data_IF_167441431791
#
_entry.id   IF_167441431791
#
_cell.length_a   1.000
_cell.length_b   1.000
_cell.length_c   1.000
_cell.angle_alpha   90.00
_cell.angle_beta   90.00
_cell.angle_gamma   90.00
#
_symmetry.space_group_name_H-M   'P 1'
#
loop_
_entity.id
_entity.type
_entity.pdbx_description
1 polymer ?
#
# COMPACT_ATOMS: atom_id res chain seq x y z
N UNK A 1 -46.49 -9.10 69.56
CA UNK A 1 -45.76 -10.03 68.06
C UNK A 1 -45.63 -9.23 67.24
N UNK A 2 -43.77 -9.27 66.96
CA UNK A 2 -43.91 -8.84 65.45
C UNK A 2 -43.31 -6.99 65.20
N UNK A 3 -42.47 -6.43 65.85
CA UNK A 3 -41.01 -6.39 64.70
C UNK A 3 -40.91 -6.38 63.78
N UNK A 4 -40.84 -5.41 63.00
CA UNK A 4 -39.00 -5.33 62.21
C UNK A 4 -39.17 -4.03 61.66
N UNK A 5 -37.97 -3.17 62.06
CA UNK A 5 -37.21 -2.49 60.88
C UNK A 5 -37.41 -1.74 60.10
N UNK A 6 -37.07 0.12 60.58
CA UNK A 6 -36.77 0.97 59.96
C UNK A 6 -35.07 0.68 59.55
N UNK A 7 -34.74 1.06 58.13
CA UNK A 7 -34.22 0.92 56.93
C UNK A 7 -33.20 1.39 57.24
N UNK A 8 -32.11 1.09 57.56
CA UNK A 8 -30.74 1.91 57.76
C UNK A 8 -30.33 2.11 56.44
N UNK A 9 -29.93 3.68 56.12
CA UNK A 9 -28.83 3.77 54.70
C UNK A 9 -27.81 3.20 54.69
N UNK A 10 -27.35 2.48 53.98
CA UNK A 10 -25.88 2.22 54.08
C UNK A 10 -24.92 3.48 53.11
N UNK A 11 -24.07 3.70 53.62
CA UNK A 11 -23.09 4.66 53.31
C UNK A 11 -22.37 4.32 51.59
N UNK A 12 -22.53 5.74 50.77
CA UNK A 12 -21.60 5.61 49.71
C UNK A 12 -20.18 5.49 49.90
N UNK A 13 -19.29 4.74 48.95
CA UNK A 13 -17.98 4.09 49.12
C UNK A 13 -17.50 5.62 48.96
N UNK A 14 -16.59 5.56 49.25
CA UNK A 14 -15.52 6.89 49.13
C UNK A 14 -14.47 6.45 47.80
N UNK A 15 -14.74 7.47 46.84
CA UNK A 15 -13.49 7.97 46.10
C UNK A 15 -12.16 7.76 46.28
N UNK A 16 -11.27 6.45 46.35
CA UNK A 16 -9.86 6.48 46.61
C UNK A 16 -9.51 7.18 45.24
N UNK A 17 -8.13 7.81 46.26
CA UNK A 17 -7.39 8.92 45.06
C UNK A 17 -7.30 8.54 44.04
N UNK A 18 -7.89 8.99 42.67
CA UNK A 18 -7.74 9.20 41.55
C UNK A 18 -6.08 8.95 41.11
N UNK A 19 -5.36 8.22 40.21
CA UNK A 19 -4.14 7.77 39.97
C UNK A 19 -3.72 9.02 38.72
N UNK A 20 -2.78 9.64 39.39
CA UNK A 20 -2.54 10.80 38.82
C UNK A 20 -2.19 10.31 37.16
N UNK A 21 -2.50 10.31 36.56
CA UNK A 21 -1.84 10.07 35.12
C UNK A 21 -0.47 10.65 35.00
N UNK A 22 0.71 9.63 34.80
CA UNK A 22 1.49 10.20 34.49
C UNK A 22 2.10 11.29 33.46
N UNK A 23 2.12 12.73 33.70
CA UNK A 23 2.28 13.25 32.77
C UNK A 23 3.43 13.12 32.68
N UNK A 24 4.48 12.68 31.82
CA UNK A 24 5.43 12.11 31.58
C UNK A 24 6.04 13.50 30.29
N UNK A 25 6.67 14.40 31.36
CA UNK A 25 7.43 15.82 30.46
C UNK A 25 8.30 15.26 28.67
N UNK A 26 8.01 16.46 28.39
CA UNK A 26 8.52 17.24 26.84
C UNK A 26 10.10 16.17 27.18
N UNK A 27 10.69 15.26 27.28
CA UNK A 27 12.16 14.75 27.24
C UNK A 27 12.10 14.10 25.67
N UNK A 28 12.50 14.62 25.01
CA UNK A 28 13.17 14.58 23.59
C UNK A 28 13.97 13.18 24.02
N UNK A 29 13.16 12.76 23.68
CA UNK A 29 13.85 10.66 23.93
C UNK A 29 14.60 10.40 22.49
N UNK A 30 15.74 10.64 22.74
CA UNK A 30 16.80 10.71 21.70
C UNK A 30 17.55 9.24 21.73
N UNK A 31 17.73 8.60 20.26
CA UNK A 31 18.05 7.42 20.56
C UNK A 31 19.54 7.25 20.49
N UNK A 32 20.04 6.43 21.13
CA UNK A 32 21.45 5.51 21.89
C UNK A 32 21.73 4.99 21.42
N UNK A 33 22.96 5.46 20.68
CA UNK A 33 23.64 4.31 19.90
C UNK A 33 24.15 3.37 20.26
N UNK A 34 24.27 3.10 21.91
CA UNK A 34 24.21 1.63 22.42
C UNK A 34 23.23 0.55 22.30
N UNK A 35 21.53 1.14 21.70
CA UNK A 35 20.73 0.12 21.78
C UNK A 35 21.10 -0.28 20.07
N UNK A 36 21.89 0.04 19.52
CA UNK A 36 22.16 -0.43 17.68
C UNK A 36 22.64 -1.63 18.34
N UNK A 37 23.85 -1.82 19.26
CA UNK A 37 24.46 -2.94 19.56
C UNK A 37 23.90 -4.06 20.09
N UNK A 38 23.41 -3.26 21.19
CA UNK A 38 22.10 -4.07 22.42
C UNK A 38 21.04 -5.05 22.01
N UNK A 39 20.42 -4.78 20.94
CA UNK A 39 19.10 -4.72 20.42
C UNK A 39 18.70 -4.95 18.69
N UNK A 40 20.05 -4.96 18.49
CA UNK A 40 19.77 -4.82 16.50
C UNK A 40 18.83 -3.62 15.94
N UNK A 41 18.92 -2.57 16.52
CA UNK A 41 18.01 -1.24 16.06
C UNK A 41 18.60 -0.06 15.49
N UNK A 42 18.29 0.66 14.38
CA UNK A 42 18.82 1.91 13.65
C UNK A 42 17.68 3.18 13.95
N UNK A 43 17.94 4.32 13.91
CA UNK A 43 16.72 5.13 14.41
C UNK A 43 16.31 5.52 12.43
N UNK A 44 15.33 6.13 12.69
CA UNK A 44 14.10 5.72 11.66
C UNK A 44 13.37 6.97 11.76
N UNK A 45 14.07 7.95 11.01
CA UNK A 45 13.45 9.46 11.37
C UNK A 45 13.24 9.89 12.64
N UNK A 46 12.96 11.10 13.26
CA UNK A 46 13.85 11.86 14.28
C UNK A 46 13.23 10.69 15.65
N UNK A 47 12.00 10.63 15.49
CA UNK A 47 10.91 9.78 16.46
C UNK A 47 10.40 8.84 16.84
N UNK A 48 11.30 7.60 15.40
CA UNK A 48 11.13 6.21 15.33
C UNK A 48 12.26 5.44 15.59
N UNK A 49 12.06 4.30 15.72
CA UNK A 49 13.56 3.16 15.64
C UNK A 49 13.09 1.67 14.79
N UNK A 50 13.88 2.06 13.86
CA UNK A 50 13.50 0.45 13.26
C UNK A 50 14.51 -0.73 13.98
N UNK A 51 13.84 -1.77 14.00
CA UNK A 51 14.49 -3.30 14.78
C UNK A 51 15.21 -3.87 13.00
N UNK A 52 16.82 -4.20 12.76
CA UNK A 52 17.23 -4.61 11.53
C UNK A 52 17.04 -6.46 11.45
N UNK A 53 16.62 -7.07 12.77
CA UNK A 53 16.19 -8.14 12.52
C UNK A 53 14.45 -8.50 11.96
N UNK A 54 13.43 -8.19 11.85
CA UNK A 54 12.22 -8.03 11.87
C UNK A 54 11.90 -7.26 10.81
N UNK A 55 12.58 -5.99 10.52
CA UNK A 55 11.76 -4.51 10.03
C UNK A 55 11.06 -3.83 10.95
N UNK A 56 9.95 -4.53 11.95
CA UNK A 56 9.28 -3.74 12.37
C UNK A 56 9.62 -2.38 13.02
N UNK A 57 9.23 -1.19 12.95
CA UNK A 57 9.50 0.18 13.15
C UNK A 57 8.16 0.60 14.73
N UNK A 58 9.14 0.94 15.66
CA UNK A 58 8.66 1.50 17.06
C UNK A 58 8.48 2.72 16.70
N UNK A 59 7.25 2.93 16.77
CA UNK A 59 6.67 4.36 16.90
C UNK A 59 7.38 5.77 18.13
N UNK A 60 7.79 4.76 18.99
CA UNK A 60 8.09 5.60 20.16
C UNK A 60 9.68 4.86 20.39
N UNK A 61 10.99 6.05 20.23
CA UNK A 61 12.10 6.13 20.52
C UNK A 61 12.22 5.99 22.34
N UNK A 62 11.58 4.81 22.97
CA UNK A 62 11.68 4.01 24.44
C UNK A 62 12.64 3.38 24.54
N UNK A 63 13.56 3.07 25.21
CA UNK A 63 14.31 2.26 25.87
C UNK A 63 13.17 0.87 26.17
N UNK A 64 12.69 0.93 27.14
CA UNK A 64 11.35 0.05 27.66
C UNK A 64 10.98 -0.71 26.15
N UNK A 65 10.55 0.19 25.26
CA UNK A 65 9.86 -0.39 24.02
C UNK A 65 10.39 -1.36 23.28
N UNK A 66 11.82 -0.78 22.76
CA UNK A 66 13.07 -1.53 22.45
C UNK A 66 13.31 -2.40 22.85
N UNK A 67 13.52 -2.66 23.73
CA UNK A 67 14.19 -3.72 24.80
C UNK A 67 12.76 -5.06 24.84
N UNK A 68 11.66 -4.16 25.13
CA UNK A 68 10.80 -5.24 25.53
C UNK A 68 10.23 -5.93 23.78
N UNK A 69 10.39 -5.28 22.57
CA UNK A 69 10.17 -5.95 21.39
C UNK A 69 11.53 -6.63 21.35
N UNK A 70 12.36 -6.90 21.09
CA UNK A 70 14.34 -7.35 21.30
C UNK A 70 14.01 -8.82 21.74
N UNK A 71 13.04 -8.52 23.33
CA UNK A 71 13.24 -9.71 24.51
C UNK A 71 12.19 -10.59 24.16
N UNK A 72 10.97 -10.53 23.38
CA UNK A 72 9.95 -10.93 23.31
C UNK A 72 10.10 -11.27 21.84
N UNK A 73 10.74 -11.28 20.74
CA UNK A 73 10.53 -11.68 19.43
C UNK A 73 12.07 -12.46 19.16
N UNK A 74 13.14 -11.56 19.53
CA UNK A 74 14.18 -11.54 19.09
C UNK A 74 15.72 -12.30 20.06
N UNK A 75 14.89 -12.74 21.19
CA UNK A 75 16.27 -12.90 22.27
C UNK A 75 16.97 -13.89 21.95
N UNK A 76 16.67 -14.68 21.10
CA UNK A 76 17.77 -16.12 20.20
C UNK A 76 19.05 -15.12 19.47
N UNK A 77 19.24 -14.09 19.52
CA UNK A 77 20.30 -13.00 18.91
C UNK A 77 20.79 -13.10 20.11
N UNK A 78 20.78 -13.25 21.42
CA UNK A 78 21.45 -13.16 22.67
C UNK A 78 22.57 -14.32 22.58
N UNK A 79 23.19 -15.39 21.09
CA UNK A 79 23.71 -16.46 21.33
C UNK A 79 25.03 -15.74 20.65
N UNK A 80 24.94 -14.66 19.70
CA UNK A 80 25.97 -13.47 19.39
C UNK A 80 26.62 -12.25 19.88
N UNK A 81 27.82 -12.98 20.33
CA UNK A 81 28.79 -12.48 21.24
C UNK A 81 30.05 -11.47 21.01
N UNK A 82 30.71 -10.60 21.21
CA UNK A 82 31.90 -10.40 21.12
C UNK A 82 32.05 -9.87 18.88
N UNK A 83 32.58 -10.15 18.69
CA UNK A 83 32.80 -10.09 17.23
C UNK A 83 31.81 -11.00 16.31
N UNK A 84 31.30 -11.95 16.54
CA UNK A 84 30.58 -12.50 16.05
C UNK A 84 29.25 -11.64 15.71
N UNK A 85 28.56 -10.82 17.25
CA UNK A 85 27.43 -9.86 17.18
C UNK A 85 27.90 -9.12 16.47
N UNK A 86 28.53 -7.88 15.96
CA UNK A 86 28.87 -7.31 15.33
C UNK A 86 29.12 -7.27 14.07
N UNK A 87 29.89 -8.53 13.34
CA UNK A 87 29.80 -8.82 12.08
C UNK A 87 28.13 -9.19 11.69
N UNK A 88 27.65 -9.79 12.96
CA UNK A 88 25.87 -9.56 12.41
C UNK A 88 25.37 -8.71 12.08
N UNK A 89 25.73 -7.65 13.19
CA UNK A 89 24.80 -6.24 13.56
C UNK A 89 25.54 -5.28 12.07
N UNK A 90 26.93 -5.99 11.35
CA UNK A 90 27.22 -5.07 10.35
C UNK A 90 26.62 -5.80 9.20
N UNK A 91 25.98 -7.26 8.96
CA UNK A 91 25.76 -8.11 7.97
C UNK A 91 24.05 -7.29 7.84
N UNK A 92 23.55 -7.12 9.04
CA UNK A 92 21.74 -6.59 9.02
C UNK A 92 21.65 -5.16 8.44
N UNK A 93 22.50 -3.92 8.85
CA UNK A 93 22.94 -2.66 8.46
C UNK A 93 23.26 -2.69 6.88
N UNK A 94 24.06 -3.50 6.61
CA UNK A 94 24.34 -3.61 5.20
C UNK A 94 22.82 -4.18 4.30
N UNK A 95 22.38 -5.21 4.64
CA UNK A 95 21.27 -5.44 4.24
C UNK A 95 20.45 -5.08 4.08
N UNK A 96 19.85 -3.75 4.74
CA UNK A 96 18.79 -2.63 5.01
C UNK A 96 19.15 -1.37 4.33
N UNK A 97 20.52 -1.00 3.80
CA UNK A 97 20.91 0.11 3.55
C UNK A 97 20.80 -0.60 1.42
N UNK A 98 21.37 -1.89 1.54
CA UNK A 98 20.91 -1.93 0.15
C UNK A 98 19.54 -2.11 -0.43
N UNK A 99 18.77 -2.71 0.46
CA UNK A 99 17.21 -2.31 0.23
C UNK A 99 16.73 -0.67 0.17
N UNK A 100 17.33 -0.13 1.03
CA UNK A 100 16.90 1.18 0.49
C UNK A 100 17.66 2.20 -0.76
N UNK A 101 18.99 1.47 -0.94
CA UNK A 101 19.47 1.99 -2.82
C UNK A 101 18.72 1.37 -3.46
N UNK A 102 18.07 0.42 -3.16
CA UNK A 102 17.38 -0.33 -4.46
C UNK A 102 16.02 0.01 -4.66
N UNK A 103 14.92 0.39 -3.59
CA UNK A 103 13.94 0.85 -3.95
C UNK A 103 14.58 2.33 -4.34
N UNK A 104 15.29 2.86 -4.05
CA UNK A 104 15.80 4.55 -4.49
C UNK A 104 15.54 4.94 -5.82
N UNK A 105 16.69 3.33 -6.15
CA UNK A 105 17.00 3.40 -7.87
C UNK A 105 15.72 2.85 -8.61
N UNK A 106 14.75 1.68 -8.07
CA UNK A 106 13.66 1.18 -8.77
C UNK A 106 12.65 2.71 -8.56
N UNK A 107 12.86 3.70 -7.85
CA UNK A 107 11.83 4.44 -7.84
C UNK A 107 12.69 6.15 -8.51
N UNK A 108 13.22 6.17 -9.07
CA UNK A 108 13.98 6.99 -9.58
C UNK A 108 13.56 8.04 -10.30
N UNK A 109 12.41 7.37 -11.30
CA UNK A 109 11.49 7.66 -12.34
C UNK A 109 10.55 8.49 -11.30
N UNK A 110 10.69 8.11 -10.37
CA UNK A 110 9.19 9.14 -9.21
C UNK A 110 9.88 10.74 -9.44
N UNK A 111 11.25 10.76 -9.10
CA UNK A 111 11.82 12.20 -8.83
C UNK A 111 11.39 12.94 -10.61
N UNK A 112 11.55 12.13 -11.58
CA UNK A 112 11.17 12.58 -13.15
C UNK A 112 9.85 13.49 -12.86
N UNK A 113 8.95 12.81 -12.21
CA UNK A 113 7.86 13.66 -12.14
C UNK A 113 7.13 14.43 -11.13
N UNK A 114 8.09 14.47 -10.35
CA UNK A 114 7.90 15.09 -9.00
C UNK A 114 7.15 16.97 -9.42
N UNK A 115 7.51 17.44 -10.35
CA UNK A 115 6.82 18.89 -11.21
C UNK A 115 5.62 18.10 -11.58
N UNK A 116 5.52 17.04 -12.09
CA UNK A 116 3.95 16.39 -12.23
C UNK A 116 3.33 16.30 -11.23
N UNK A 117 4.09 15.67 -10.15
CA UNK A 117 2.76 15.75 -9.24
C UNK A 117 2.53 16.87 -7.93
N UNK A 118 3.12 18.00 -8.03
CA UNK A 118 3.19 19.24 -7.53
C UNK A 118 2.17 19.89 -8.15
N UNK A 119 2.45 20.11 -9.43
CA UNK A 119 1.11 20.47 -10.12
C UNK A 119 -0.13 20.08 -10.11
N UNK A 120 -0.16 18.51 -9.97
CA UNK A 120 -1.47 17.89 -9.60
C UNK A 120 -2.07 18.23 -8.17
N UNK A 121 -0.55 18.06 -7.13
CA UNK A 121 -1.08 18.57 -5.81
C UNK A 121 -1.53 19.62 -5.45
N UNK A 122 -1.38 20.55 -6.19
CA UNK A 122 -1.56 22.33 -5.83
C UNK A 122 -1.28 23.46 -7.28
N UNK A 123 -2.54 23.00 -8.31
CA UNK A 123 -2.54 23.99 -9.51
C UNK A 123 -2.47 25.20 -9.66
N UNK A 124 -2.56 25.61 -8.09
CA UNK A 124 -2.95 26.94 -7.46
C UNK A 124 -1.90 27.76 -6.99
N UNK A 125 -0.41 26.93 -7.02
CA UNK A 125 0.85 27.79 -6.91
C UNK A 125 1.67 27.12 -7.51
N UNK A 126 1.59 26.85 -8.90
CA UNK A 126 2.39 26.44 -9.84
C UNK A 126 2.97 27.59 -10.91
N UNK A 127 3.94 28.03 -11.27
CA UNK A 127 4.18 29.04 -12.29
C UNK A 127 3.85 28.87 -13.54
N UNK A 128 2.56 29.23 -14.29
CA UNK A 128 2.00 28.82 -15.24
C UNK A 128 3.38 28.88 -16.42
N UNK A 129 4.17 29.79 -16.61
CA UNK A 129 5.63 30.00 -17.43
C UNK A 129 6.10 28.77 -17.68
N UNK A 130 6.12 27.89 -16.00
CA UNK A 130 6.98 26.96 -16.29
C UNK A 130 6.47 25.87 -17.00
N UNK A 131 5.16 25.24 -17.13
CA UNK A 131 4.38 24.46 -17.26
C UNK A 131 4.40 24.37 -19.09
N UNK A 132 3.80 23.40 -19.50
CA UNK A 132 3.74 22.96 -21.06
C UNK A 132 3.06 24.11 -21.98
N UNK A 133 2.87 24.62 -23.15
CA UNK A 133 2.84 25.40 -23.77
C UNK A 133 0.63 24.88 -23.64
N UNK A 134 0.38 24.22 -23.85
CA UNK A 134 -1.13 23.36 -23.65
C UNK A 134 -1.86 23.72 -23.01
N UNK A 135 -1.11 23.88 -21.17
CA UNK A 135 -1.63 24.12 -20.56
C UNK A 135 -2.15 25.09 -19.56
N UNK A 136 -0.73 26.62 -19.68
CA UNK A 136 -0.42 27.78 -19.56
C UNK A 136 -1.69 28.40 -19.29
N UNK A 137 -2.83 29.00 -20.36
CA UNK A 137 -3.54 29.41 -20.51
C UNK A 137 -4.54 28.89 -19.78
N UNK A 138 -5.11 27.54 -19.74
CA UNK A 138 -6.00 27.03 -18.82
C UNK A 138 -5.82 26.94 -17.08
N UNK A 139 -4.30 27.22 -17.18
CA UNK A 139 -3.48 27.16 -15.47
C UNK A 139 -3.69 28.83 -15.00
N UNK A 140 -3.70 29.69 -15.69
CA UNK A 140 -3.82 31.26 -15.45
C UNK A 140 -5.42 31.18 -15.26
N UNK A 141 -6.58 30.89 -16.23
CA UNK A 141 -7.59 30.76 -15.75
C UNK A 141 -7.86 30.26 -14.62
N UNK A 142 -7.42 28.93 -14.33
CA UNK A 142 -7.78 28.45 -13.12
C UNK A 142 -7.55 28.77 -11.51
N UNK A 143 -6.46 29.89 -12.00
CA UNK A 143 -6.06 30.41 -11.27
C UNK A 143 -6.98 31.32 -10.21
N UNK A 144 -7.23 32.27 -11.62
CA UNK A 144 -8.33 33.36 -11.54
C UNK A 144 -9.85 33.30 -11.66
N UNK A 145 -10.41 31.48 -11.31
CA UNK A 145 -11.44 31.49 -10.92
C UNK A 145 -11.17 31.01 -9.52
N UNK A 146 -12.75 31.98 -8.42
CA UNK A 146 -12.82 32.00 -7.52
C UNK A 146 -13.90 31.04 -6.85
N UNK A 147 -14.47 30.45 -8.39
CA UNK A 147 -15.01 28.84 -8.28
C UNK A 147 -14.28 28.18 -7.99
N UNK A 148 -13.71 27.90 -8.42
CA UNK A 148 -12.19 27.08 -8.63
C UNK A 148 -11.25 26.96 -7.36
N UNK A 149 -10.82 27.96 -6.59
CA UNK A 149 -10.50 28.26 -5.29
C UNK A 149 -11.29 27.85 -4.11
N UNK A 150 -12.78 27.89 -4.36
CA UNK A 150 -13.98 27.30 -3.60
C UNK A 150 -13.90 26.05 -3.24
N UNK A 151 -13.97 25.55 -4.76
CA UNK A 151 -14.12 23.83 -5.00
C UNK A 151 -12.88 23.11 -4.46
N UNK A 152 -11.56 23.57 -4.46
CA UNK A 152 -10.64 22.92 -4.03
C UNK A 152 -10.32 22.93 -2.60
N UNK A 153 -11.53 23.82 -1.65
CA UNK A 153 -10.84 23.64 -0.28
C UNK A 153 -11.51 22.01 0.38
N UNK A 154 -12.08 21.51 -0.41
CA UNK A 154 -12.21 19.95 0.26
C UNK A 154 -11.29 19.55 0.05
N UNK A 155 -10.32 19.57 -0.49
CA UNK A 155 -9.05 18.97 -1.12
C UNK A 155 -9.16 17.61 -1.94
N UNK A 156 -10.62 17.65 -2.28
CA UNK A 156 -10.29 15.72 -2.93
C UNK A 156 -10.08 15.69 -4.62
N UNK A 157 -8.90 15.76 -4.87
CA UNK A 157 -8.27 16.25 -5.88
C UNK A 157 -9.29 15.75 -7.45
N UNK A 158 -9.39 13.93 -6.75
CA UNK A 158 -10.71 13.81 -8.18
C UNK A 158 -11.45 14.15 -8.39
N UNK A 159 -12.42 14.51 -7.40
CA UNK A 159 -13.75 15.31 -7.28
C UNK A 159 -13.14 16.34 -8.07
N UNK A 160 -12.31 16.86 -7.68
CA UNK A 160 -11.88 18.63 -8.07
C UNK A 160 -11.68 18.58 -9.60
N UNK A 161 -10.78 17.95 -10.02
CA UNK A 161 -10.38 17.98 -11.50
C UNK A 161 -11.47 17.45 -12.37
N UNK A 162 -12.67 16.27 -11.81
CA UNK A 162 -13.29 15.39 -12.30
C UNK A 162 -14.60 17.15 -12.78
N UNK A 163 -14.51 17.90 -11.61
CA UNK A 163 -15.99 19.19 -12.01
C UNK A 163 -15.61 20.33 -12.80
N UNK A 164 -14.12 19.84 -13.37
CA UNK A 164 -13.96 21.07 -14.33
C UNK A 164 -14.26 20.66 -15.77
N UNK A 165 -14.88 22.00 -16.21
CA UNK A 165 -15.28 21.28 -17.95
C UNK A 165 -14.31 20.85 -19.10
N UNK A 166 -14.59 19.41 -19.25
CA UNK A 166 -13.78 19.16 -20.27
C UNK A 166 -13.34 19.93 -21.95
N UNK A 167 -14.36 20.64 -21.99
CA UNK A 167 -13.92 22.02 -23.21
C UNK A 167 -13.19 23.03 -22.72
N UNK A 168 -13.07 23.73 -21.21
CA UNK A 168 -12.49 24.49 -20.89
C UNK A 168 -11.23 24.66 -20.35
N UNK A 169 -11.25 22.86 -19.53
CA UNK A 169 -9.68 22.55 -18.82
C UNK A 169 -9.32 21.23 -19.79
N UNK A 170 -9.25 20.66 -20.83
CA UNK A 170 -8.99 19.95 -21.58
C UNK A 170 -7.77 19.20 -21.11
N UNK A 171 -6.45 20.02 -21.32
CA UNK A 171 -5.02 19.57 -20.71
C UNK A 171 -4.72 18.89 -19.24
N UNK A 172 -5.57 20.01 -17.74
CA UNK A 172 -5.27 20.35 -17.01
C UNK A 172 -5.71 18.63 -16.65
N UNK A 173 -7.24 18.48 -16.98
CA UNK A 173 -7.90 17.18 -16.89
C UNK A 173 -7.30 15.72 -17.13
N UNK A 174 -6.43 16.08 -18.62
CA UNK A 174 -5.63 14.90 -19.07
C UNK A 174 -4.35 14.68 -18.24
N UNK A 175 -3.57 15.49 -17.98
CA UNK A 175 -2.73 15.41 -16.70
C UNK A 175 -3.07 14.66 -15.54
N UNK A 176 -4.36 15.33 -14.99
CA UNK A 176 -5.13 14.62 -13.47
C UNK A 176 -5.34 13.31 -13.74
N UNK A 177 -5.61 12.62 -14.67
CA UNK A 177 -6.15 11.92 -15.51
C UNK A 177 -4.94 10.66 -15.41
N UNK A 178 -4.16 11.16 -15.99
CA UNK A 178 -2.40 10.34 -16.02
C UNK A 178 -1.73 10.23 -14.80
N UNK A 179 -1.87 11.32 -13.68
CA UNK A 179 -1.52 11.17 -12.25
C UNK A 179 -2.42 10.45 -11.71
N UNK A 180 -3.95 10.68 -11.72
CA UNK A 180 -4.36 9.50 -10.73
C UNK A 180 -4.24 8.20 -11.16
N UNK A 181 -4.16 7.62 -12.50
CA UNK A 181 -3.97 6.61 -12.92
C UNK A 181 -2.13 5.88 -12.60
N UNK A 182 -1.25 6.83 -12.06
CA UNK A 182 -0.26 6.13 -11.83
C UNK A 182 -0.49 5.39 -10.11
N UNK A 183 -1.61 6.11 -9.52
CA UNK A 183 -1.59 5.34 -8.50
C UNK A 183 -2.39 4.29 -8.38
N UNK A 184 -1.95 2.95 -8.66
CA UNK A 184 -3.36 2.41 -8.37
C UNK A 184 -4.47 2.27 -6.70
N UNK A 185 -5.12 1.71 -6.76
CA UNK A 185 -6.19 1.11 -5.51
C UNK A 185 -5.24 0.59 -4.55
N UNK A 186 -5.29 -0.01 -3.39
CA UNK A 186 -5.12 -0.99 -2.89
C UNK A 186 -5.40 -2.61 -3.17
N UNK A 187 -6.40 -2.59 -3.04
CA UNK A 187 -6.74 -3.97 -3.58
C UNK A 187 -6.61 -3.95 -4.86
N UNK A 188 -6.03 -3.50 -6.10
CA UNK A 188 -5.36 -3.76 -7.28
C UNK A 188 -4.09 -4.24 -6.70
N UNK A 189 -3.23 -4.01 -6.12
CA UNK A 189 -2.39 -4.18 -5.39
C UNK A 189 -1.84 -5.41 -4.73
N UNK A 190 -3.05 -5.73 -3.69
CA UNK A 190 -3.13 -6.97 -2.73
C UNK A 190 -3.63 -8.53 -4.00
N UNK A 191 -4.31 -7.96 -4.80
CA UNK A 191 -5.05 -9.09 -5.62
C UNK A 191 -3.62 -9.60 -6.32
N UNK A 192 -3.08 -7.97 -7.34
CA UNK A 192 -1.59 -8.56 -8.25
C UNK A 192 -0.74 -9.66 -7.26
N UNK A 193 -0.58 -8.84 -5.81
CA UNK A 193 0.63 -9.78 -5.06
C UNK A 193 0.04 -11.19 -4.80
N UNK A 194 -1.32 -11.50 -4.15
CA UNK A 194 -1.32 -12.43 -4.15
C UNK A 194 -1.31 -13.81 -5.44
N UNK A 195 -1.88 -13.01 -6.61
CA UNK A 195 -1.57 -13.88 -7.57
C UNK A 195 -0.69 -14.31 -8.09
N UNK A 196 0.74 -13.10 -7.93
CA UNK A 196 1.80 -13.43 -7.98
C UNK A 196 2.61 -14.19 -6.82
N UNK A 197 2.24 -14.50 -5.46
CA UNK A 197 2.76 -15.13 -4.93
C UNK A 197 2.05 -16.83 -5.15
N UNK A 198 0.57 -17.26 -5.30
CA UNK A 198 0.41 -18.03 -5.93
C UNK A 198 0.84 -19.21 -6.54
N UNK A 199 1.30 -18.17 -8.04
CA UNK A 199 2.04 -18.50 -9.21
C UNK A 199 3.80 -18.86 -8.99
N UNK A 200 4.67 -18.01 -8.17
CA UNK A 200 5.45 -18.27 -7.63
C UNK A 200 5.56 -19.28 -6.73
N UNK A 201 4.33 -19.94 -5.80
CA UNK A 201 4.65 -20.94 -4.89
C UNK A 201 4.33 -22.24 -5.02
N UNK A 202 3.76 -22.06 -5.97
CA UNK A 202 2.39 -23.93 -6.16
C UNK A 202 2.64 -24.57 -7.74
N UNK A 203 3.10 -23.71 -8.37
CA UNK A 203 3.22 -24.20 -10.06
C UNK A 203 4.06 -24.67 -10.58
N UNK A 204 5.31 -23.63 -10.46
CA UNK A 204 5.92 -23.97 -11.60
C UNK A 204 7.51 -23.30 -11.02
N UNK A 205 8.29 -24.23 -10.98
CA UNK A 205 10.32 -23.88 -10.92
C UNK A 205 10.64 -23.22 -12.10
N UNK A 206 9.86 -23.28 -13.61
CA UNK A 206 10.14 -22.44 -14.42
C UNK A 206 9.42 -22.17 -15.42
N UNK A 207 8.93 -20.75 -14.68
CA UNK A 207 8.15 -19.52 -14.88
C UNK A 207 9.50 -18.50 -15.43
N UNK A 208 9.25 -17.51 -16.58
CA UNK A 208 10.02 -16.92 -17.02
C UNK A 208 9.40 -15.67 -16.48
N UNK A 209 9.98 -14.47 -16.42
CA UNK A 209 9.49 -13.24 -16.06
C UNK A 209 8.21 -12.84 -17.02
N UNK A 210 8.90 -13.16 -18.29
CA UNK A 210 7.23 -12.95 -19.54
C UNK A 210 6.48 -13.64 -18.87
N UNK A 211 6.22 -14.71 -18.74
CA UNK A 211 4.92 -15.60 -18.41
C UNK A 211 4.44 -14.78 -17.10
N UNK A 212 5.03 -14.48 -16.00
CA UNK A 212 4.50 -14.21 -15.08
C UNK A 212 3.88 -12.52 -15.20
N UNK A 213 4.68 -12.17 -15.87
CA UNK A 213 3.97 -10.80 -16.42
C UNK A 213 2.22 -11.08 -16.87
N UNK A 214 2.49 -11.83 -18.12
CA UNK A 214 1.45 -12.30 -18.60
C UNK A 214 -0.06 -12.84 -17.95
N UNK A 215 0.40 -13.76 -16.90
CA UNK A 215 -0.67 -13.75 -16.31
C UNK A 215 -0.98 -13.12 -15.08
N UNK A 216 -0.57 -12.25 -14.71
CA UNK A 216 -0.50 -11.16 -13.72
C UNK A 216 -1.67 -9.88 -14.67
N UNK A 217 -1.08 -9.44 -15.99
CA UNK A 217 -2.35 -8.98 -16.89
C UNK A 217 -3.38 -9.86 -16.99
N UNK A 218 -3.88 -10.95 -17.62
CA UNK A 218 -4.80 -11.63 -17.60
C UNK A 218 -5.33 -11.51 -16.13
N UNK A 219 -4.67 -11.85 -14.63
CA UNK A 219 -5.31 -11.57 -13.52
C UNK A 219 -6.05 -10.71 -12.86
N UNK A 220 -5.30 -9.62 -13.83
CA UNK A 220 -5.79 -8.46 -13.12
C UNK A 220 -6.79 -7.13 -14.15
N UNK A 221 -6.92 -7.88 -15.05
CA UNK A 221 -8.04 -7.05 -16.03
C UNK A 221 -9.78 -7.57 -15.76
N UNK A 222 -10.32 -6.60 -15.63
CA UNK A 222 -12.04 -7.13 -16.03
C UNK A 222 -12.51 -7.37 -17.44
N UNK A 223 -10.98 -7.09 -18.46
CA UNK A 223 -12.02 -7.39 -19.28
C UNK A 223 -12.06 -9.03 -19.61
N UNK A 224 -13.72 -9.53 -20.17
CA UNK A 224 -13.44 -10.71 -20.70
C UNK A 224 -12.82 -11.07 -21.93
N UNK A 225 -12.03 -12.50 -21.77
CA UNK A 225 -11.38 -12.71 -22.83
C UNK A 225 -12.88 -13.18 -23.98
N UNK A 226 -12.68 -12.79 -25.30
CA UNK A 226 -13.42 -13.55 -26.40
C UNK A 226 -13.21 -14.68 -26.49
N UNK A 227 -13.45 -15.67 -25.76
CA UNK A 227 -12.81 -17.37 -26.44
C UNK A 227 -13.76 -17.46 -27.16
N UNK A 228 -14.88 -16.89 -27.57
CA UNK A 228 -15.95 -17.49 -28.94
C UNK A 228 -15.25 -16.85 -30.10
N UNK A 229 -15.06 -15.83 -30.13
CA UNK A 229 -13.89 -15.46 -31.37
C UNK A 229 -12.84 -16.14 -31.30
N UNK A 230 -12.04 -16.24 -30.52
CA UNK A 230 -10.79 -16.90 -30.64
C UNK A 230 -11.13 -18.55 -31.40
N UNK A 231 -11.93 -19.30 -30.72
CA UNK A 231 -12.36 -20.24 -31.11
C UNK A 231 -12.87 -20.64 -32.33
N UNK A 232 -13.57 -19.80 -32.68
CA UNK A 232 -14.15 -19.12 -34.01
C UNK A 232 -12.63 -18.80 -35.22
N UNK A 233 -12.40 -18.55 -35.04
CA UNK A 233 -10.78 -18.11 -35.71
C UNK A 233 -9.44 -18.91 -35.98
N UNK A 234 -9.96 -20.37 -34.95
CA UNK A 234 -8.71 -21.15 -34.60
C UNK A 234 -9.43 -22.02 -36.33
N UNK A 235 -8.62 -22.33 -37.36
CA UNK A 235 -8.67 -23.40 -38.13
C UNK A 235 -8.24 -24.55 -36.83
N UNK A 236 -9.07 -25.91 -37.17
CA UNK A 236 -8.70 -27.24 -36.74
C UNK A 236 -7.26 -27.59 -37.44
N UNK A 237 -5.77 -27.19 -36.49
CA UNK A 237 -4.96 -27.62 -36.76
C UNK A 237 -4.90 -29.60 -37.39
N UNK A 238 -5.71 -30.04 -36.13
CA UNK A 238 -5.54 -31.78 -36.02
C UNK A 238 -7.26 -32.26 -36.07
N UNK A 239 -7.68 -32.61 -37.52
CA UNK A 239 -8.89 -33.86 -37.63
C UNK A 239 -8.79 -35.06 -36.81
N UNK A 240 -9.33 -34.60 -35.23
CA UNK A 240 -9.37 -36.55 -35.16
C UNK A 240 -10.21 -37.60 -35.95
N UNK A 241 -9.34 -38.64 -36.35
CA UNK A 241 -10.13 -39.41 -36.82
C UNK A 241 -11.49 -40.05 -36.52
N UNK A 242 -12.56 -39.48 -36.35
CA UNK A 242 -13.73 -40.22 -36.05
C UNK A 242 -14.08 -41.32 -36.66
N UNK A 243 -13.94 -42.47 -35.96
CA UNK A 243 -13.66 -43.81 -36.28
C UNK A 243 -15.48 -43.95 -36.67
N UNK A 244 -16.26 -44.11 -37.89
CA UNK A 244 -17.30 -44.40 -37.79
C UNK A 244 -18.13 -45.82 -37.38
N UNK A 245 -18.46 -45.54 -36.19
CA UNK A 245 -19.52 -46.72 -35.59
C UNK A 245 -20.96 -46.39 -35.81
N UNK A 246 -21.54 -46.60 -36.93
CA UNK A 246 -23.42 -46.75 -36.73
C UNK A 246 -23.57 -47.67 -35.74
N UNK A 247 -24.91 -47.19 -34.95
CA UNK A 247 -26.28 -46.90 -35.41
C UNK A 247 -26.48 -46.81 -33.94
N UNK A 248 -27.97 -47.03 -33.85
CA UNK A 248 -29.35 -45.46 -34.52
C UNK A 248 -29.90 -44.85 -33.31
N UNK A 249 -30.28 -44.17 -34.18
CA UNK A 249 -31.34 -42.95 -33.30
C UNK A 249 -32.41 -43.38 -32.34
N UNK A 250 -32.42 -43.01 -31.51
CA UNK A 250 -33.86 -42.60 -31.28
C UNK A 250 -34.32 -41.36 -30.38
N UNK A 251 -35.20 -40.57 -30.99
CA UNK A 251 -36.01 -39.09 -30.79
C UNK A 251 -36.61 -39.81 -29.57
N UNK A 252 -37.25 -38.94 -28.76
CA UNK A 252 -37.70 -37.69 -28.68
C UNK A 252 -37.54 -36.90 -27.44
N UNK A 253 -36.98 -35.63 -26.94
CA UNK A 253 -38.37 -34.49 -26.67
C UNK A 253 -38.42 -34.38 -25.75
N UNK A 254 -37.61 -33.43 -24.92
CA UNK A 254 -38.10 -32.59 -23.32
C UNK A 254 -38.61 -31.35 -23.50
N UNK A 255 -39.70 -31.40 -22.72
CA UNK A 255 -40.19 -29.81 -22.74
C UNK A 255 -39.71 -29.14 -21.58
N UNK A 256 -39.77 -27.75 -22.57
CA UNK A 256 -39.49 -26.27 -21.17
C UNK A 256 -40.45 -26.01 -20.48
N UNK A 257 -39.77 -25.52 -19.06
CA UNK A 257 -40.68 -24.81 -18.23
C UNK A 257 -39.30 -23.66 -18.46
#
# INVERSE_FOLDING_TARGET
>A
MESQREMEREPEPELGPSRKKRCVGKEKRRFQNKWTYAYFVVPHGSDKVMCLICKQVNAMVKHFNIKRHYVTNHKTYDKFTGEERTSKLEQLKRGYTAQQEEFEHRFSDFRDHEKSFNLFQNPFSCVPEEEPAEMQLELIDLQESSEARAAYRDKNLIKFYKGRSPSTYPSLRQHAIRMVSLFGNTYICEKTFSTMAINKSKLKSRLTDGHLHAVLRIAMTEKEPDIRGIVANRKQHHKSNANKKSSPQSNVGFLKL
#
